data_IF_629319848125
#
_entry.id   IF_629319848125
#
_cell.length_a   1.000
_cell.length_b   1.000
_cell.length_c   1.000
_cell.angle_alpha   90.00
_cell.angle_beta   90.00
_cell.angle_gamma   90.00
#
_symmetry.space_group_name_H-M   'P 1'
#
loop_
_entity.id
_entity.type
_entity.pdbx_description
1 polymer ?
#
# COMPACT_ATOMS: atom_id res chain seq x y z
N UNK A 1 -23.77 -65.48 -84.39
CA UNK A 1 -25.09 -66.35 -84.79
C UNK A 1 -26.23 -65.78 -84.55
N UNK A 2 -27.22 -65.00 -85.53
CA UNK A 2 -28.74 -64.80 -85.72
C UNK A 2 -29.43 -64.33 -84.40
N UNK A 3 -29.78 -63.35 -84.71
CA UNK A 3 -31.68 -62.75 -84.66
C UNK A 3 -32.82 -63.00 -83.50
N UNK A 4 -33.36 -62.48 -82.74
CA UNK A 4 -35.00 -62.57 -83.64
C UNK A 4 -35.69 -61.23 -82.88
N UNK A 5 -35.86 -60.30 -83.22
CA UNK A 5 -37.11 -59.76 -82.82
C UNK A 5 -38.38 -60.50 -82.28
N UNK A 6 -39.20 -59.35 -81.77
CA UNK A 6 -40.31 -59.43 -81.22
C UNK A 6 -41.37 -58.34 -80.47
N UNK A 7 -42.16 -58.10 -81.38
CA UNK A 7 -43.42 -56.62 -81.49
C UNK A 7 -44.38 -57.26 -80.45
N UNK A 8 -44.61 -56.24 -79.96
CA UNK A 8 -46.01 -56.10 -79.09
C UNK A 8 -46.29 -54.30 -78.70
N UNK A 9 -47.77 -54.44 -78.88
CA UNK A 9 -48.70 -53.40 -78.92
C UNK A 9 -48.94 -52.35 -77.93
N UNK A 10 -49.44 -51.46 -78.36
CA UNK A 10 -50.03 -50.11 -77.21
C UNK A 10 -51.08 -50.68 -76.56
N UNK A 11 -51.15 -49.91 -75.13
CA UNK A 11 -52.43 -49.87 -74.81
C UNK A 11 -52.32 -48.40 -73.67
N UNK A 12 -52.75 -47.49 -74.11
CA UNK A 12 -52.50 -45.85 -73.09
C UNK A 12 -54.08 -46.12 -72.11
N UNK A 13 -54.00 -46.44 -70.88
CA UNK A 13 -54.95 -45.84 -69.59
C UNK A 13 -54.67 -44.52 -69.36
N UNK A 14 -55.94 -44.30 -69.37
CA UNK A 14 -56.22 -42.67 -68.52
C UNK A 14 -56.35 -42.81 -66.96
N UNK A 15 -55.43 -41.83 -66.77
CA UNK A 15 -55.93 -42.01 -65.05
C UNK A 15 -56.58 -40.83 -64.35
N UNK A 16 -57.37 -41.59 -62.64
CA UNK A 16 -58.14 -41.27 -62.43
C UNK A 16 -58.59 -39.58 -62.71
N UNK A 17 -59.80 -38.81 -61.82
CA UNK A 17 -59.99 -37.68 -61.42
C UNK A 17 -60.22 -37.43 -60.08
N UNK A 18 -59.26 -36.14 -59.43
CA UNK A 18 -59.41 -36.34 -58.10
C UNK A 18 -60.48 -35.38 -57.31
N UNK A 19 -60.87 -35.82 -56.55
CA UNK A 19 -62.08 -35.56 -55.76
C UNK A 19 -62.19 -33.67 -54.55
N UNK A 20 -63.40 -33.31 -54.66
CA UNK A 20 -63.04 -31.44 -54.81
C UNK A 20 -62.40 -30.85 -52.91
N UNK A 21 -61.84 -29.92 -53.40
CA UNK A 21 -61.14 -29.39 -52.84
C UNK A 21 -62.39 -28.44 -51.52
N UNK A 22 -61.97 -28.54 -50.31
CA UNK A 22 -62.69 -27.79 -49.54
C UNK A 22 -61.33 -26.69 -48.84
N UNK A 23 -61.73 -26.11 -48.67
CA UNK A 23 -60.58 -24.86 -48.47
C UNK A 23 -60.13 -24.31 -47.54
N UNK A 24 -58.70 -24.39 -47.32
CA UNK A 24 -58.17 -24.21 -45.77
C UNK A 24 -57.97 -22.21 -45.88
N UNK A 25 -58.25 -21.86 -47.30
CA UNK A 25 -58.60 -20.06 -47.02
C UNK A 25 -59.71 -18.99 -46.51
N UNK A 26 -60.46 -20.29 -46.43
CA UNK A 26 -61.72 -19.63 -46.34
C UNK A 26 -61.64 -19.44 -44.71
N UNK A 27 -61.43 -20.46 -43.67
CA UNK A 27 -61.15 -20.10 -42.22
C UNK A 27 -60.12 -18.91 -41.82
N UNK A 28 -59.04 -18.99 -42.60
CA UNK A 28 -58.18 -17.79 -42.05
C UNK A 28 -58.52 -16.73 -43.09
N UNK A 29 -59.45 -16.61 -44.07
CA UNK A 29 -60.45 -14.95 -44.16
C UNK A 29 -61.40 -14.47 -42.83
N UNK A 30 -61.84 -15.48 -42.92
CA UNK A 30 -63.34 -15.48 -41.66
C UNK A 30 -62.84 -15.56 -40.59
N UNK A 31 -61.66 -15.98 -39.85
CA UNK A 31 -60.81 -15.58 -39.15
C UNK A 31 -59.86 -14.33 -39.18
N UNK A 32 -59.78 -13.86 -39.98
CA UNK A 32 -59.09 -12.25 -40.40
C UNK A 32 -59.98 -11.18 -39.84
N UNK A 33 -61.06 -11.61 -40.83
CA UNK A 33 -62.40 -10.31 -40.47
C UNK A 33 -62.90 -10.63 -38.80
N UNK A 34 -62.92 -11.85 -38.20
CA UNK A 34 -63.70 -11.53 -36.95
C UNK A 34 -62.71 -11.11 -35.51
N UNK A 35 -61.04 -11.17 -36.36
CA UNK A 35 -60.16 -10.75 -35.50
C UNK A 35 -59.82 -8.82 -35.43
N UNK A 36 -60.78 -8.25 -36.83
CA UNK A 36 -60.68 -7.14 -36.65
C UNK A 36 -62.20 -6.44 -36.15
N UNK A 37 -63.07 -7.19 -35.76
CA UNK A 37 -64.52 -7.17 -34.45
C UNK A 37 -64.14 -7.12 -33.34
N UNK A 38 -62.66 -7.49 -33.18
CA UNK A 38 -62.38 -6.83 -31.73
C UNK A 38 -61.89 -5.48 -31.34
N UNK A 39 -62.68 -4.87 -30.97
CA UNK A 39 -62.52 -3.38 -30.35
C UNK A 39 -60.66 -2.47 -30.04
N UNK A 40 -59.61 -3.71 -30.11
CA UNK A 40 -58.27 -2.99 -29.22
C UNK A 40 -57.29 -3.83 -30.67
N UNK A 41 -57.43 -4.96 -31.04
CA UNK A 41 -56.39 -5.75 -31.95
C UNK A 41 -55.75 -4.36 -33.28
N UNK A 42 -56.13 -3.52 -33.63
CA UNK A 42 -55.96 -2.88 -34.53
C UNK A 42 -54.53 -1.65 -34.02
N UNK A 43 -55.12 -1.78 -32.40
CA UNK A 43 -53.95 -0.76 -32.53
C UNK A 43 -52.74 -1.67 -32.21
N UNK A 44 -52.44 -2.61 -31.62
CA UNK A 44 -51.64 -3.38 -30.85
C UNK A 44 -50.83 -4.41 -32.86
N UNK A 45 -51.93 -4.48 -33.77
CA UNK A 45 -50.84 -5.71 -34.78
C UNK A 45 -51.09 -4.56 -35.90
N UNK A 46 -50.06 -3.68 -36.50
CA UNK A 46 -49.76 -3.47 -37.72
C UNK A 46 -50.03 -4.19 -39.07
N UNK A 47 -50.15 -5.14 -39.00
CA UNK A 47 -50.29 -6.12 -40.20
C UNK A 47 -52.36 -6.76 -40.66
N UNK A 48 -52.83 -6.36 -39.72
CA UNK A 48 -54.31 -6.35 -39.70
C UNK A 48 -55.22 -4.95 -40.51
N UNK A 49 -54.09 -3.95 -40.32
CA UNK A 49 -55.07 -2.94 -40.47
C UNK A 49 -53.68 -1.55 -41.02
N UNK A 50 -53.30 -1.84 -42.37
CA UNK A 50 -52.38 -0.91 -42.95
C UNK A 50 -52.65 0.72 -43.28
N UNK A 51 -53.91 0.73 -43.22
CA UNK A 51 -54.35 2.23 -43.53
C UNK A 51 -54.62 2.59 -42.52
N UNK A 52 -54.81 2.03 -41.21
CA UNK A 52 -55.36 2.83 -40.04
C UNK A 52 -54.27 3.98 -39.41
N UNK A 53 -52.93 3.04 -39.85
CA UNK A 53 -51.55 4.18 -39.52
C UNK A 53 -50.88 4.83 -39.79
N UNK A 54 -51.24 5.13 -41.47
CA UNK A 54 -51.31 6.45 -42.39
C UNK A 54 -51.00 8.14 -41.68
N UNK A 55 -52.47 7.79 -40.97
CA UNK A 55 -52.93 9.12 -40.46
C UNK A 55 -52.70 8.86 -38.82
N UNK A 56 -51.86 8.45 -38.51
CA UNK A 56 -51.33 8.75 -36.94
C UNK A 56 -49.98 9.77 -37.29
N UNK A 57 -49.84 9.70 -38.37
CA UNK A 57 -48.30 10.92 -38.70
C UNK A 57 -48.76 11.82 -39.13
N UNK A 58 -49.97 12.29 -39.05
CA UNK A 58 -50.50 14.08 -39.23
C UNK A 58 -50.82 14.33 -37.93
N UNK A 59 -49.38 16.27 -37.88
CA UNK A 59 -49.17 16.55 -36.69
C UNK A 59 -49.78 17.01 -35.65
N UNK A 60 -48.54 16.58 -35.00
CA UNK A 60 -48.65 17.52 -33.44
C UNK A 60 -47.58 18.41 -33.96
N UNK A 61 -48.18 19.45 -33.81
CA UNK A 61 -47.20 20.64 -33.91
C UNK A 61 -45.77 20.68 -33.03
N UNK A 62 -46.04 20.33 -31.94
CA UNK A 62 -45.03 20.30 -30.56
C UNK A 62 -44.22 18.98 -30.82
N UNK A 63 -43.80 18.10 -31.64
CA UNK A 63 -43.04 17.08 -31.68
C UNK A 63 -41.96 16.75 -32.92
N UNK A 64 -40.68 16.83 -32.96
CA UNK A 64 -40.02 17.13 -33.59
C UNK A 64 -38.86 15.99 -33.39
N UNK A 65 -37.88 15.38 -33.99
CA UNK A 65 -37.61 13.98 -33.78
C UNK A 65 -36.39 14.00 -34.69
N UNK A 66 -35.00 13.95 -34.00
CA UNK A 66 -33.64 14.45 -35.00
C UNK A 66 -32.79 13.13 -35.23
N UNK A 67 -32.76 12.41 -35.67
CA UNK A 67 -31.94 11.36 -36.25
C UNK A 67 -30.64 11.67 -35.94
N UNK A 68 -30.07 10.53 -35.07
CA UNK A 68 -28.62 10.73 -33.99
C UNK A 68 -27.65 10.16 -34.81
N UNK A 69 -27.91 8.65 -35.17
CA UNK A 69 -27.11 8.02 -35.69
C UNK A 69 -27.72 6.68 -35.59
N UNK A 70 -27.22 5.58 -37.06
CA UNK A 70 -27.94 4.31 -37.23
C UNK A 70 -26.75 3.55 -37.29
N UNK A 71 -26.90 2.30 -36.36
CA UNK A 71 -25.82 1.15 -36.54
C UNK A 71 -26.51 -0.20 -36.66
N UNK A 72 -25.35 -1.19 -37.16
CA UNK A 72 -26.26 -2.56 -37.16
C UNK A 72 -26.90 -2.75 -36.11
N UNK A 73 -26.40 -2.43 -34.68
CA UNK A 73 -27.10 -3.20 -33.53
C UNK A 73 -28.61 -1.93 -33.49
N UNK A 74 -28.88 -1.30 -33.57
CA UNK A 74 -29.85 0.02 -33.83
C UNK A 74 -30.06 1.27 -34.47
N UNK A 75 -31.45 1.97 -33.81
CA UNK A 75 -31.14 3.51 -34.50
C UNK A 75 -31.35 4.88 -33.25
N UNK A 76 -31.41 5.34 -33.10
CA UNK A 76 -30.49 6.64 -31.95
C UNK A 76 -31.75 7.62 -32.58
N UNK A 77 -31.96 8.47 -31.86
CA UNK A 77 -32.72 9.53 -32.30
C UNK A 77 -33.18 10.57 -31.24
N UNK A 78 -33.03 11.96 -30.96
CA UNK A 78 -33.38 12.86 -30.19
C UNK A 78 -34.80 12.79 -30.42
N UNK A 79 -36.04 13.12 -29.62
CA UNK A 79 -37.08 13.41 -29.28
C UNK A 79 -37.26 14.85 -28.32
N UNK A 80 -37.86 15.84 -29.20
CA UNK A 80 -37.91 17.30 -28.71
C UNK A 80 -39.44 17.47 -29.06
N UNK A 81 -39.91 17.53 -27.66
CA UNK A 81 -41.59 18.08 -27.38
C UNK A 81 -41.65 19.39 -27.14
N UNK A 82 -40.70 20.18 -26.87
CA UNK A 82 -41.04 21.63 -26.71
C UNK A 82 -39.38 22.14 -27.06
N UNK A 83 -39.37 23.09 -27.82
CA UNK A 83 -37.56 24.28 -28.10
C UNK A 83 -37.19 24.70 -27.04
N UNK A 84 -36.55 24.30 -26.45
CA UNK A 84 -35.50 24.93 -25.31
C UNK A 84 -36.06 26.63 -25.00
N UNK A 85 -36.41 26.77 -23.76
CA UNK A 85 -36.95 28.03 -23.76
C UNK A 85 -35.69 29.11 -23.39
N UNK A 86 -35.72 30.25 -24.54
CA UNK A 86 -34.91 31.17 -24.09
C UNK A 86 -34.17 31.92 -22.82
N UNK A 87 -35.53 31.70 -21.68
CA UNK A 87 -35.06 31.65 -20.48
C UNK A 87 -34.32 30.82 -18.81
N UNK A 88 -34.46 29.40 -20.09
CA UNK A 88 -33.85 28.53 -19.24
C UNK A 88 -32.23 28.83 -19.44
N UNK A 89 -31.64 29.27 -18.51
CA UNK A 89 -30.39 29.41 -18.53
C UNK A 89 -29.47 27.55 -18.15
N UNK A 90 -28.96 27.01 -18.67
CA UNK A 90 -28.30 25.87 -18.16
C UNK A 90 -27.62 25.66 -17.10
N UNK A 91 -28.07 26.84 -16.07
CA UNK A 91 -27.62 26.63 -14.79
C UNK A 91 -27.98 25.36 -13.86
N UNK A 92 -28.77 24.47 -14.10
CA UNK A 92 -29.66 23.38 -13.36
C UNK A 92 -28.62 22.53 -14.15
N UNK A 93 -26.85 22.14 -13.66
CA UNK A 93 -26.18 21.36 -13.94
C UNK A 93 -26.88 20.80 -12.37
N UNK A 94 -27.63 19.64 -12.96
CA UNK A 94 -27.61 18.75 -11.59
C UNK A 94 -26.04 18.05 -10.82
N UNK A 95 -25.67 18.29 -10.39
CA UNK A 95 -24.63 17.78 -9.50
C UNK A 95 -23.53 17.18 -10.04
N UNK A 96 -22.47 17.95 -11.11
CA UNK A 96 -21.33 17.72 -10.67
C UNK A 96 -20.89 18.62 -9.89
N UNK A 97 -19.39 17.91 -8.99
CA UNK A 97 -18.70 18.78 -8.18
C UNK A 97 -17.80 19.62 -8.92
N UNK A 98 -18.07 21.01 -8.48
CA UNK A 98 -16.78 22.09 -9.06
C UNK A 98 -15.89 21.70 -9.53
N UNK A 99 -15.82 21.74 -11.07
CA UNK A 99 -14.40 21.29 -11.85
C UNK A 99 -13.20 21.61 -10.80
N UNK A 100 -12.63 20.91 -10.05
CA UNK A 100 -11.36 21.67 -9.33
C UNK A 100 -10.36 20.98 -10.74
N UNK A 101 -9.80 22.19 -10.51
CA UNK A 101 -8.46 22.41 -11.42
C UNK A 101 -7.80 21.00 -11.68
N UNK A 102 -7.72 20.33 -12.81
CA UNK A 102 -7.00 19.16 -13.51
C UNK A 102 -5.75 19.20 -12.66
N UNK A 103 -5.17 18.37 -11.66
CA UNK A 103 -3.95 18.15 -10.65
C UNK A 103 -2.91 17.57 -11.91
N UNK A 104 -1.57 18.53 -11.96
CA UNK A 104 -0.49 18.38 -13.23
C UNK A 104 -0.31 17.09 -12.76
N UNK A 105 0.66 16.53 -13.63
CA UNK A 105 1.91 15.21 -13.32
C UNK A 105 2.67 15.23 -12.11
N UNK A 106 2.90 16.85 -12.17
CA UNK A 106 3.92 17.37 -11.41
C UNK A 106 3.22 17.30 -9.88
N UNK A 107 2.32 17.79 -9.97
CA UNK A 107 1.72 17.75 -8.39
C UNK A 107 1.17 16.81 -7.99
N UNK A 108 1.08 15.61 -8.76
CA UNK A 108 1.07 14.02 -7.89
C UNK A 108 2.10 13.61 -7.57
N UNK A 109 3.05 13.91 -8.89
CA UNK A 109 4.16 13.15 -7.83
C UNK A 109 5.18 14.34 -7.01
N UNK A 110 4.89 14.96 -6.91
CA UNK A 110 5.30 15.81 -5.41
C UNK A 110 4.45 15.37 -4.25
N UNK A 111 2.68 15.30 -4.17
CA UNK A 111 2.44 14.57 -3.20
C UNK A 111 3.01 13.24 -2.85
N UNK A 112 3.15 12.49 -4.03
CA UNK A 112 4.05 10.59 -3.39
C UNK A 112 4.84 10.89 -2.89
N UNK A 113 6.51 11.82 -3.32
CA UNK A 113 7.24 11.91 -2.84
C UNK A 113 7.44 12.29 -1.09
N UNK A 114 6.38 13.82 -1.08
CA UNK A 114 6.26 14.42 0.29
C UNK A 114 5.70 13.27 1.35
N UNK A 115 4.65 12.39 0.59
CA UNK A 115 4.19 11.16 1.46
C UNK A 115 5.49 10.21 1.88
N UNK A 116 6.08 9.65 0.75
CA UNK A 116 7.43 8.70 0.86
C UNK A 116 8.61 9.62 1.69
N UNK A 117 8.94 10.59 1.43
CA UNK A 117 9.53 11.48 3.13
C UNK A 117 9.51 11.30 4.37
N UNK A 118 7.87 11.57 4.24
CA UNK A 118 7.37 11.21 5.66
C UNK A 118 7.69 9.98 6.47
N UNK A 119 7.32 9.03 5.27
CA UNK A 119 7.61 7.63 5.69
C UNK A 119 9.58 7.20 6.15
N UNK A 120 10.21 7.80 5.09
CA UNK A 120 11.68 7.71 5.47
C UNK A 120 12.01 8.63 6.67
N UNK A 121 11.39 9.71 6.82
CA UNK A 121 11.93 10.17 8.06
C UNK A 121 11.34 9.34 9.58
N UNK A 122 9.98 9.04 9.66
CA UNK A 122 10.01 8.04 10.76
C UNK A 122 10.75 6.91 10.91
N UNK A 123 10.58 6.29 9.51
CA UNK A 123 12.10 4.81 9.53
C UNK A 123 13.43 5.43 9.92
N UNK A 124 13.86 6.32 9.55
CA UNK A 124 14.69 7.18 10.04
C UNK A 124 14.97 7.64 11.85
N UNK A 125 13.52 8.20 12.45
CA UNK A 125 13.43 8.38 13.45
C UNK A 125 13.87 7.01 14.57
N UNK A 126 13.28 6.42 14.20
CA UNK A 126 13.08 4.91 14.50
C UNK A 126 14.04 4.41 14.91
N UNK A 127 15.17 4.41 13.67
CA UNK A 127 16.47 3.61 13.55
C UNK A 127 17.21 4.33 14.68
N UNK A 128 17.31 5.54 14.40
CA UNK A 128 17.77 7.10 15.38
C UNK A 128 17.83 6.21 16.57
N UNK A 129 16.38 5.86 17.14
CA UNK A 129 16.05 5.69 18.48
C UNK A 129 16.69 4.06 18.75
N UNK A 130 16.76 3.15 17.71
CA UNK A 130 17.66 2.23 17.92
C UNK A 130 19.13 2.16 18.38
N UNK A 131 19.81 2.77 17.49
CA UNK A 131 21.09 3.26 17.63
C UNK A 131 21.65 3.45 18.75
N UNK A 132 20.76 4.60 19.21
CA UNK A 132 21.23 5.43 20.76
C UNK A 132 20.60 4.17 21.96
N UNK A 133 19.70 3.17 21.92
CA UNK A 133 20.05 2.00 22.64
C UNK A 133 20.70 1.13 22.66
N UNK A 134 21.18 0.98 21.69
CA UNK A 134 22.31 -0.14 21.47
C UNK A 134 24.21 0.85 21.75
N UNK A 135 23.57 1.90 21.57
CA UNK A 135 25.21 2.79 22.42
C UNK A 135 24.83 2.61 23.94
N UNK A 136 23.69 3.00 24.52
CA UNK A 136 23.27 3.09 26.26
C UNK A 136 23.78 1.66 26.74
N UNK A 137 23.20 0.57 25.50
CA UNK A 137 23.57 -0.51 25.98
C UNK A 137 25.51 -0.89 25.89
N UNK A 138 26.21 -0.49 25.15
CA UNK A 138 27.97 -0.66 25.18
C UNK A 138 28.85 0.23 25.95
N UNK A 139 28.37 1.20 26.55
CA UNK A 139 28.34 2.32 27.58
C UNK A 139 27.96 1.99 28.56
N UNK A 140 26.98 1.46 29.26
CA UNK A 140 26.53 0.16 30.10
C UNK A 140 27.54 -0.98 30.66
N UNK A 141 27.51 -1.45 29.95
CA UNK A 141 28.82 -2.67 30.06
C UNK A 141 30.17 -2.19 29.92
N UNK A 142 30.66 -1.05 29.27
CA UNK A 142 32.00 -0.59 29.75
C UNK A 142 32.25 0.24 30.58
N UNK A 143 31.22 0.43 31.50
CA UNK A 143 31.22 1.47 32.29
C UNK A 143 30.82 0.61 33.55
N UNK A 144 30.63 -0.85 33.59
CA UNK A 144 30.74 -2.03 34.74
C UNK A 144 31.75 -2.50 34.66
N UNK A 145 32.73 -2.75 33.41
CA UNK A 145 34.28 -3.24 33.39
C UNK A 145 35.11 -2.41 34.25
N UNK A 146 34.77 -1.24 33.52
CA UNK A 146 35.81 -0.02 34.25
C UNK A 146 35.58 0.09 36.17
N UNK A 147 34.32 0.68 36.18
CA UNK A 147 34.22 -0.03 37.67
C UNK A 147 35.30 -1.01 38.44
N UNK A 148 34.57 -2.15 37.99
CA UNK A 148 35.39 -3.43 38.38
C UNK A 148 36.58 -3.56 38.28
N UNK A 149 37.18 -2.88 37.28
CA UNK A 149 38.94 -2.57 37.03
C UNK A 149 39.68 -1.69 37.82
N UNK A 150 38.70 -0.56 38.01
CA UNK A 150 38.77 0.53 38.96
C UNK A 150 38.97 -0.22 40.76
N UNK A 151 38.31 -0.79 41.04
CA UNK A 151 37.78 -1.48 42.28
C UNK A 151 39.15 -2.22 43.04
N UNK A 152 39.77 -3.26 41.98
CA UNK A 152 40.92 -4.00 41.89
C UNK A 152 42.12 -2.76 41.53
N UNK A 153 42.48 -1.78 41.16
CA UNK A 153 43.45 -0.75 41.46
C UNK A 153 43.56 0.04 42.83
N UNK A 154 42.11 0.27 42.61
CA UNK A 154 41.98 1.09 44.00
C UNK A 154 42.79 0.26 45.56
N UNK A 155 42.16 -1.00 45.02
CA UNK A 155 42.52 -1.65 46.57
C UNK A 155 43.90 -2.27 46.51
N UNK A 156 44.80 -2.66 45.25
CA UNK A 156 46.02 -2.91 45.24
C UNK A 156 46.33 -1.81 45.66
N UNK A 157 46.85 -0.34 45.05
CA UNK A 157 47.12 0.95 45.49
C UNK A 157 47.26 1.21 46.98
N UNK A 158 45.77 0.44 47.68
CA UNK A 158 45.85 0.83 49.05
C UNK A 158 46.83 -0.35 50.14
N UNK A 159 46.84 -1.67 49.47
CA UNK A 159 47.68 -2.21 49.83
C UNK A 159 49.20 -2.29 49.97
N UNK A 160 49.63 -1.52 48.44
CA UNK A 160 51.31 -1.32 48.60
C UNK A 160 51.39 0.11 49.57
N UNK A 161 50.71 0.49 49.31
CA UNK A 161 50.55 2.17 50.34
C UNK A 161 50.66 1.54 51.72
N UNK A 162 50.22 0.86 52.31
CA UNK A 162 50.13 -0.42 53.28
C UNK A 162 51.84 -0.78 53.57
N UNK A 163 51.88 -1.12 52.82
CA UNK A 163 53.32 -2.37 53.15
C UNK A 163 54.00 -1.49 52.71
N UNK A 164 54.49 0.11 52.21
CA UNK A 164 55.38 0.68 52.30
C UNK A 164 55.62 1.67 53.55
N UNK A 165 54.33 2.05 53.88
CA UNK A 165 54.01 2.70 55.39
C UNK A 165 54.74 1.63 56.73
N UNK A 166 54.10 0.30 56.67
CA UNK A 166 54.79 -0.97 57.19
C UNK A 166 56.44 -1.03 57.53
N UNK A 167 56.73 -1.26 56.57
CA UNK A 167 58.11 -0.93 55.87
C UNK A 167 59.07 0.20 56.70
N UNK A 168 58.88 1.42 55.94
CA UNK A 168 59.29 2.71 56.69
C UNK A 168 59.18 2.84 58.05
N UNK A 169 57.81 2.64 58.86
CA UNK A 169 57.83 2.55 60.27
C UNK A 169 59.23 1.48 60.87
N UNK A 170 58.66 0.20 60.75
CA UNK A 170 60.21 -0.72 60.84
C UNK A 170 60.98 -0.41 60.62
N UNK A 171 62.01 -0.04 59.30
CA UNK A 171 62.82 0.86 59.12
C UNK A 171 63.71 1.86 60.14
N UNK A 172 62.23 3.01 59.90
CA UNK A 172 62.54 4.35 61.26
C UNK A 172 62.92 3.45 62.52
N UNK A 173 62.19 2.79 62.78
CA UNK A 173 62.41 2.23 64.38
C UNK A 173 64.09 1.42 64.81
N UNK A 174 63.87 0.57 63.91
CA UNK A 174 65.44 -0.24 63.64
C UNK A 174 66.58 1.16 63.10
N UNK A 175 66.69 1.79 62.49
CA UNK A 175 67.11 3.07 62.48
C UNK A 175 67.75 4.49 63.80
N UNK A 176 66.35 4.20 64.66
CA UNK A 176 66.12 4.71 66.03
C UNK A 176 66.94 3.97 66.96
N UNK A 177 66.90 2.80 67.13
CA UNK A 177 67.79 1.53 68.17
C UNK A 177 69.06 2.16 67.64
N UNK A 178 69.70 1.93 66.61
CA UNK A 178 71.45 1.62 65.87
C UNK A 178 71.48 2.61 66.25
N UNK A 179 70.87 4.12 66.11
CA UNK A 179 71.74 5.72 66.43
C UNK A 179 71.59 5.94 68.04
N UNK A 180 70.75 5.07 68.92
CA UNK A 180 70.99 5.04 70.66
C UNK A 180 72.31 4.37 70.80
N UNK A 181 72.41 2.98 70.07
CA UNK A 181 73.31 2.44 70.19
C UNK A 181 75.15 3.02 70.00
N UNK A 182 75.13 3.29 68.55
CA UNK A 182 76.09 4.38 68.00
C UNK A 182 76.35 5.77 69.03
N UNK A 183 75.75 5.99 69.30
CA UNK A 183 75.49 7.26 70.42
C UNK A 183 76.31 6.81 71.55
N UNK A 184 76.01 5.36 72.26
CA UNK A 184 76.57 4.90 73.69
C UNK A 184 78.06 4.69 73.18
N UNK A 185 78.33 3.97 71.63
CA UNK A 185 79.91 3.74 71.57
C UNK A 185 80.43 5.18 71.16
N UNK A 186 80.36 6.00 70.85
CA UNK A 186 80.61 7.35 70.83
C UNK A 186 80.94 8.23 72.19
N UNK A 187 80.46 8.05 73.13
CA UNK A 187 80.36 8.54 74.46
C UNK A 187 81.66 7.51 75.24
N UNK A 188 81.04 6.35 74.89
CA UNK A 188 82.72 5.49 75.33
C UNK A 188 84.25 5.52 75.44
N UNK A 189 83.96 5.70 73.65
CA UNK A 189 85.33 6.35 73.12
C UNK A 189 85.64 7.68 73.36
N UNK A 190 85.24 8.84 73.74
CA UNK A 190 85.11 9.89 74.83
C UNK A 190 85.33 9.61 75.86
N UNK A 191 84.81 8.79 76.64
CA UNK A 191 85.39 8.71 78.27
C UNK A 191 86.72 8.08 78.25
N UNK A 192 87.25 7.23 77.24
CA UNK A 192 88.50 6.24 76.98
C UNK A 192 89.65 7.52 76.70
N UNK A 193 89.02 8.63 75.54
CA UNK A 193 90.14 9.65 75.61
C UNK A 193 90.46 10.35 76.90
N UNK A 194 89.22 10.65 77.01
CA UNK A 194 89.59 12.01 78.15
C UNK A 194 89.92 11.49 79.69
N UNK A 195 89.76 10.04 79.57
CA UNK A 195 91.06 9.70 80.47
C UNK A 195 92.52 9.13 80.06
N UNK A 196 92.62 8.90 78.98
CA UNK A 196 93.95 9.28 78.34
C UNK A 196 94.71 10.56 78.76
N UNK A 197 93.92 11.87 78.26
CA UNK A 197 94.01 12.91 77.88
C UNK A 197 94.16 13.56 79.99
N UNK A 198 93.57 12.83 80.80
CA UNK A 198 94.03 13.17 82.38
C UNK A 198 94.97 12.86 82.55
N UNK A 199 95.57 11.74 82.50
CA UNK A 199 96.71 10.76 82.99
C UNK A 199 97.91 11.67 82.52
N UNK A 200 97.67 11.81 80.97
CA UNK A 200 98.87 12.76 80.31
C UNK A 200 99.06 13.86 81.08
N UNK A 201 97.97 14.58 81.47
CA UNK A 201 98.51 16.00 82.24
C UNK A 201 98.60 16.02 84.17
N UNK A 202 98.08 14.98 84.48
CA UNK A 202 99.05 13.95 85.99
C UNK A 202 100.27 13.78 85.93
N UNK A 203 100.62 13.21 84.97
CA UNK A 203 102.35 12.26 84.73
C UNK A 203 102.97 13.78 84.16
#
# INVERSE_FOLDING_TARGET
>A
MLTRSGNTQYHSTKPPSPPPQFTEEIVCSAYKEKMKELSLVSLICSCLYPEARKNIMSEFEDMEVKPINKRASGQAFEVILKPPSPMADSSYSITTPPKKRDMSLEDIQKKLEAAEDRRRSQEAQVLKALAEKREHERDVLLKAMEENSNFSRMAEEKLIMKMEQIKENRDALIAAMLERLHEKEKHAQEVRRNKELREELTA
#
